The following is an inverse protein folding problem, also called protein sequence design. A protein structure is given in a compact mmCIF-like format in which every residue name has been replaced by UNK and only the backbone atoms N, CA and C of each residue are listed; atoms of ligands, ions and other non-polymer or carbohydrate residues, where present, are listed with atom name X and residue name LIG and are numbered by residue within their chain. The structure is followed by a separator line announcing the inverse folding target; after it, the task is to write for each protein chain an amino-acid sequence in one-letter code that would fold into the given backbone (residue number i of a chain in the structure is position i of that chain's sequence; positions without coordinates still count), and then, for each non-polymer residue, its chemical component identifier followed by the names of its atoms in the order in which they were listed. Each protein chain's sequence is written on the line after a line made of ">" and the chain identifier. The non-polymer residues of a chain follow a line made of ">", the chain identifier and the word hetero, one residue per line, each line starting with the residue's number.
data_IF_557028728617
#
_entry.id   IF_557028728617
#
_cell.length_a   1.000
_cell.length_b   1.000
_cell.length_c   1.000
_cell.angle_alpha   90.00
_cell.angle_beta   90.00
_cell.angle_gamma   90.00
#
_symmetry.space_group_name_H-M   'P 1'
#
loop_
_entity.id
_entity.type
_entity.pdbx_description
1 polymer ?
#
# COMPACT_ATOMS: atom_id res chain seq x y z
N UNK A 1 -11.55 -26.90 -7.49
CA UNK A 1 -11.66 -25.37 -8.11
C UNK A 1 -10.35 -25.32 -8.85
N UNK A 2 -10.15 -25.28 -10.02
CA UNK A 2 -9.09 -25.07 -11.14
C UNK A 2 -9.00 -23.57 -11.39
N UNK A 3 -7.54 -23.67 -11.37
CA UNK A 3 -6.48 -22.22 -11.18
C UNK A 3 -6.00 -22.18 -12.58
N UNK A 4 -6.70 -21.17 -13.18
CA UNK A 4 -6.17 -20.38 -14.95
C UNK A 4 -5.17 -19.35 -14.47
N UNK A 5 -3.72 -19.76 -14.75
CA UNK A 5 -2.61 -18.78 -15.16
C UNK A 5 -2.40 -18.08 -16.33
N UNK A 6 -2.58 -16.87 -16.51
CA UNK A 6 -2.10 -16.91 -17.88
C UNK A 6 -0.72 -15.55 -17.65
N UNK A 7 -0.19 -15.98 -19.03
CA UNK A 7 1.31 -15.37 -19.39
C UNK A 7 1.63 -14.51 -20.22
N UNK A 8 0.77 -13.29 -20.36
CA UNK A 8 0.85 -12.26 -21.32
C UNK A 8 1.67 -11.54 -22.05
N UNK A 9 2.36 -11.91 -23.19
CA UNK A 9 3.77 -11.19 -23.96
C UNK A 9 4.08 -10.12 -23.83
N UNK A 10 3.48 -9.04 -23.59
CA UNK A 10 3.12 -7.67 -24.02
C UNK A 10 2.23 -6.90 -22.66
N UNK A 11 2.16 -5.50 -23.16
CA UNK A 11 1.52 -4.78 -21.81
C UNK A 11 0.16 -4.93 -21.74
N UNK A 12 -0.01 -4.86 -23.64
CA UNK A 12 -1.63 -4.84 -24.74
C UNK A 12 -2.34 -6.16 -24.07
N UNK A 13 -1.51 -7.15 -24.28
CA UNK A 13 -2.15 -8.37 -23.91
C UNK A 13 -2.67 -8.25 -22.50
N UNK A 14 -1.54 -7.87 -21.70
CA UNK A 14 -2.01 -7.46 -19.96
C UNK A 14 -3.06 -6.70 -19.85
N UNK A 15 -3.41 -5.65 -20.32
CA UNK A 15 -4.16 -4.55 -20.46
C UNK A 15 -5.38 -5.29 -20.99
N UNK A 16 -5.90 -5.64 -21.97
CA UNK A 16 -6.73 -6.53 -22.19
C UNK A 16 -7.15 -7.18 -21.26
N UNK A 17 -6.31 -8.62 -21.06
CA UNK A 17 -6.85 -9.71 -19.86
C UNK A 17 -7.61 -8.70 -18.36
N UNK A 18 -6.43 -7.87 -18.27
CA UNK A 18 -7.22 -6.80 -17.08
C UNK A 18 -8.55 -6.12 -17.18
N UNK A 19 -8.97 -5.83 -18.40
CA UNK A 19 -9.94 -5.22 -18.94
C UNK A 19 -11.33 -5.72 -18.75
N UNK A 20 -11.10 -7.60 -19.35
CA UNK A 20 -12.17 -8.54 -18.96
C UNK A 20 -12.64 -8.81 -17.93
N UNK A 21 -11.48 -9.09 -17.38
CA UNK A 21 -11.06 -9.52 -15.84
C UNK A 21 -12.22 -8.60 -15.10
N UNK A 22 -11.77 -7.32 -15.08
CA UNK A 22 -12.91 -6.31 -14.41
C UNK A 22 -14.43 -6.53 -15.04
N UNK A 23 -14.69 -6.48 -16.37
CA UNK A 23 -15.93 -6.50 -17.06
C UNK A 23 -16.95 -7.79 -16.31
N UNK A 24 -15.65 -8.84 -16.29
CA UNK A 24 -16.28 -10.11 -15.31
C UNK A 24 -16.82 -9.89 -14.16
N UNK A 25 -16.37 -8.81 -13.39
CA UNK A 25 -16.07 -8.60 -12.09
C UNK A 25 -15.39 -10.14 -11.34
N UNK A 26 -14.51 -10.80 -11.66
CA UNK A 26 -13.46 -11.35 -11.57
C UNK A 26 -12.22 -10.50 -10.72
N UNK A 27 -12.12 -11.04 -9.64
CA UNK A 27 -11.17 -10.73 -8.27
C UNK A 27 -9.54 -11.37 -9.25
N UNK A 28 -8.52 -10.05 -9.70
CA UNK A 28 -7.41 -10.84 -9.57
C UNK A 28 -6.42 -9.35 -9.03
N UNK A 29 -5.61 -10.72 -8.22
CA UNK A 29 -4.09 -9.80 -7.91
C UNK A 29 -3.02 -9.33 -8.53
N UNK A 30 -2.15 -8.18 -8.16
CA UNK A 30 -0.76 -7.81 -8.94
C UNK A 30 -0.77 -9.02 -8.85
N UNK A 31 0.03 -9.22 -10.28
CA UNK A 31 0.68 -10.21 -10.86
C UNK A 31 2.18 -10.55 -10.51
N UNK A 32 2.92 -9.58 -10.12
CA UNK A 32 4.26 -9.35 -9.50
C UNK A 32 4.16 -8.24 -8.64
N UNK A 33 5.31 -8.23 -7.98
CA UNK A 33 6.08 -6.92 -6.61
C UNK A 33 5.73 -5.84 -7.97
N UNK A 34 6.58 -5.75 -8.79
CA UNK A 34 6.25 -4.67 -9.78
C UNK A 34 4.76 -3.65 -10.19
N UNK A 35 4.28 -4.44 -10.05
CA UNK A 35 3.09 -4.11 -9.75
C UNK A 35 1.86 -3.35 -9.13
N UNK A 36 2.34 -3.67 -7.66
CA UNK A 36 1.71 -3.27 -6.40
C UNK A 36 1.94 -1.61 -6.12
N UNK A 37 0.93 -0.91 -5.89
CA UNK A 37 0.80 0.77 -5.74
C UNK A 37 2.24 0.32 -4.11
N UNK A 38 2.37 1.84 -4.00
CA UNK A 38 3.32 1.87 -2.79
C UNK A 38 2.53 1.59 -1.53
N UNK A 39 1.43 1.68 -1.36
CA UNK A 39 0.87 1.19 -0.35
C UNK A 39 0.99 -0.12 -0.21
N UNK A 40 0.34 -1.24 -1.22
CA UNK A 40 0.39 -2.53 -0.96
C UNK A 40 1.60 -2.62 -1.09
N UNK A 41 2.85 -2.68 -1.66
CA UNK A 41 3.95 -2.55 -1.07
C UNK A 41 3.80 -2.69 0.48
N UNK A 42 4.09 -1.32 1.42
CA UNK A 42 3.87 -1.36 1.97
C UNK A 42 3.20 -2.37 3.30
N UNK A 43 2.27 -2.41 2.74
CA UNK A 43 1.41 -3.55 3.79
C UNK A 43 1.98 -4.59 3.35
N UNK A 44 2.75 -5.40 2.59
CA UNK A 44 3.06 -6.77 2.46
C UNK A 44 4.49 -6.16 3.46
N UNK A 45 5.13 -5.57 3.40
CA UNK A 45 6.36 -5.32 3.96
C UNK A 45 6.28 -5.19 5.52
N UNK A 46 5.43 -4.33 6.16
CA UNK A 46 5.07 -3.60 7.25
C UNK A 46 3.81 -4.00 7.83
N UNK A 47 3.06 -4.57 6.95
CA UNK A 47 1.68 -4.83 7.66
C UNK A 47 0.48 -3.78 7.36
N UNK A 48 -0.42 -3.73 7.81
CA UNK A 48 -2.00 -3.37 7.49
C UNK A 48 -1.95 -2.09 8.72
N UNK A 49 -1.46 -2.41 10.08
CA UNK A 49 -1.49 -1.34 10.90
C UNK A 49 -0.95 -0.51 11.03
N UNK A 50 0.62 -1.12 10.74
CA UNK A 50 2.18 0.40 10.27
C UNK A 50 1.43 1.60 9.25
N UNK A 51 1.07 0.62 8.18
CA UNK A 51 0.49 1.43 7.28
C UNK A 51 -0.54 2.20 7.84
N UNK A 52 -1.50 1.90 8.25
CA UNK A 52 -2.71 2.76 8.87
C UNK A 52 -2.71 3.74 9.93
N UNK A 53 -1.39 3.68 10.92
CA UNK A 53 -1.03 4.68 11.76
C UNK A 53 -0.15 6.07 11.19
N UNK A 54 0.68 5.19 9.80
CA UNK A 54 1.36 6.33 8.89
C UNK A 54 0.25 7.39 8.23
N UNK A 55 -0.39 6.79 7.69
CA UNK A 55 -1.68 7.35 7.11
C UNK A 55 -2.21 8.75 7.72
N UNK A 56 -2.62 8.54 8.76
CA UNK A 56 -2.97 8.83 10.09
C UNK A 56 -2.01 9.97 10.44
N UNK A 57 -0.74 9.75 11.14
CA UNK A 57 0.14 10.67 11.43
C UNK A 57 0.37 11.78 10.18
N UNK A 58 -0.13 11.54 8.90
CA UNK A 58 0.47 11.65 7.93
C UNK A 58 -1.05 13.30 7.30
N UNK A 59 -2.06 12.53 7.92
CA UNK A 59 -3.31 13.59 8.25
C UNK A 59 -3.66 14.15 9.49
N UNK A 60 -3.12 13.67 10.61
CA UNK A 60 -2.53 15.00 11.80
C UNK A 60 -1.48 16.01 11.60
N UNK A 61 -0.89 15.58 11.02
CA UNK A 61 0.10 16.56 10.06
C UNK A 61 -0.27 17.72 9.42
N UNK A 62 -1.42 17.26 8.72
CA UNK A 62 -1.39 18.36 7.50
C UNK A 62 -2.90 18.60 8.26
N UNK A 63 -3.90 18.26 9.45
CA UNK A 63 -4.58 18.93 10.30
C UNK A 63 -3.97 19.76 11.41
N UNK A 64 -2.66 19.95 11.19
CA UNK A 64 -1.72 20.52 12.58
C UNK A 64 -1.89 19.59 13.56
N UNK A 65 -1.87 19.16 14.19
CA UNK A 65 -2.24 17.70 15.45
C UNK A 65 -0.68 17.63 15.65
N UNK A 66 -0.20 18.63 15.94
CA UNK A 66 1.34 18.02 15.94
C UNK A 66 2.17 18.51 16.85
N UNK A 67 2.94 18.18 18.15
CA UNK A 67 3.86 18.34 18.59
C UNK A 67 5.10 18.66 18.25
N UNK A 68 6.07 19.73 18.40
CA UNK A 68 7.25 19.85 17.83
C UNK A 68 8.24 19.83 19.40
N UNK A 69 8.83 18.61 19.35
CA UNK A 69 9.99 18.97 20.35
C UNK A 69 11.43 18.71 20.05
N UNK A 70 12.23 19.28 20.87
CA UNK A 70 13.77 19.53 20.41
C UNK A 70 14.60 18.08 20.70
N UNK A 71 15.56 18.12 20.38
CA UNK A 71 16.20 16.75 20.61
C UNK A 71 16.56 16.52 22.17
N UNK A 72 17.06 17.88 22.70
CA UNK A 72 17.30 17.81 23.81
C UNK A 72 15.96 17.32 25.00
N UNK A 73 14.69 17.47 24.74
CA UNK A 73 13.84 17.24 25.44
C UNK A 73 13.28 15.91 24.53
N UNK A 74 13.49 15.36 23.90
CA UNK A 74 12.90 13.74 23.50
C UNK A 74 12.86 13.14 24.62
N UNK A 75 13.91 12.89 25.27
CA UNK A 75 13.91 11.65 26.27
C UNK A 75 12.47 12.10 27.54
N UNK A 76 12.46 13.22 27.80
CA UNK A 76 11.78 13.90 29.07
C UNK A 76 10.37 13.63 28.67
N UNK A 77 9.76 14.56 26.89
CA UNK A 77 9.08 13.90 26.70
C UNK A 77 8.04 12.49 26.51
N UNK A 78 9.35 11.65 26.49
CA UNK A 78 8.78 9.75 25.86
C UNK A 78 8.48 9.57 27.40
N UNK A 79 9.20 10.36 28.53
CA UNK A 79 8.92 9.47 30.09
C UNK A 79 9.93 8.55 30.30
N UNK A 80 11.18 8.98 29.54
CA UNK A 80 12.49 7.79 29.34
C UNK A 80 13.84 8.43 30.10
#
# INVERSE_FOLDING_TARGET
>A
METVTLHPQNREQLNAIKAFAKALKVPFGPSTKAEQTEREKGIDLYGIEMVKTVEEAEQDIKNGNTTRVKREDLKSFLGL
#
